data_IF_308266041830
#
_entry.id   IF_308266041830
#
_cell.length_a   1.000
_cell.length_b   1.000
_cell.length_c   1.000
_cell.angle_alpha   90.00
_cell.angle_beta   90.00
_cell.angle_gamma   90.00
#
_symmetry.space_group_name_H-M   'P 1'
#
loop_
_entity.id
_entity.type
_entity.pdbx_description
1 polymer ?
#
# COMPACT_ATOMS: atom_id res chain seq x y z
N UNK A 1 1.45 30.39 -20.33
CA UNK A 1 1.40 30.33 -18.63
C UNK A 1 1.86 31.92 -17.86
N UNK A 2 1.09 31.93 -16.82
CA UNK A 2 1.33 33.02 -15.96
C UNK A 2 2.14 32.65 -14.51
N UNK A 3 2.33 33.67 -14.02
CA UNK A 3 3.10 33.82 -12.30
C UNK A 3 2.11 32.74 -12.09
N UNK A 4 2.55 32.49 -10.41
CA UNK A 4 1.73 31.76 -9.46
C UNK A 4 0.30 32.85 -9.03
N UNK A 5 -0.61 32.42 -8.53
CA UNK A 5 -1.74 33.40 -8.00
C UNK A 5 -2.53 32.40 -7.26
N UNK A 6 -3.71 33.24 -6.27
CA UNK A 6 -4.34 32.69 -5.20
C UNK A 6 -5.45 31.97 -5.74
N UNK A 7 -6.15 32.23 -7.07
CA UNK A 7 -7.14 31.86 -7.64
C UNK A 7 -6.53 30.02 -7.83
N UNK A 8 -5.47 30.19 -8.98
CA UNK A 8 -4.66 28.87 -9.32
C UNK A 8 -4.67 28.15 -7.93
N UNK A 9 -3.90 28.03 -7.21
CA UNK A 9 -3.83 27.34 -5.98
C UNK A 9 -4.97 26.97 -5.44
N UNK A 10 -5.82 27.98 -5.48
CA UNK A 10 -7.45 27.22 -4.87
C UNK A 10 -7.94 26.36 -5.85
N UNK A 11 -7.49 26.03 -7.11
CA UNK A 11 -8.36 25.44 -8.30
C UNK A 11 -7.05 24.39 -8.26
N UNK A 12 -6.33 23.93 -8.11
CA UNK A 12 -5.02 22.97 -7.76
C UNK A 12 -6.06 22.34 -6.20
N UNK A 13 -6.04 23.15 -5.47
CA UNK A 13 -6.27 21.59 -4.47
C UNK A 13 -8.05 21.39 -4.53
N UNK A 14 -8.64 21.88 -5.23
CA UNK A 14 -10.17 21.49 -5.27
C UNK A 14 -9.90 20.22 -6.83
N UNK A 15 -9.10 20.28 -7.61
CA UNK A 15 -9.05 19.62 -8.67
C UNK A 15 -8.32 18.23 -8.09
N UNK A 16 -7.31 18.31 -7.07
CA UNK A 16 -6.77 17.49 -6.40
C UNK A 16 -7.59 16.57 -5.57
N UNK A 17 -8.42 17.29 -4.84
CA UNK A 17 -9.66 16.54 -4.29
C UNK A 17 -10.25 15.93 -4.72
N UNK A 18 -11.08 16.60 -6.07
CA UNK A 18 -11.77 15.72 -6.59
C UNK A 18 -11.46 14.52 -7.67
N UNK A 19 -10.23 14.65 -7.80
CA UNK A 19 -9.45 13.65 -8.52
C UNK A 19 -8.66 12.09 -7.47
N UNK A 20 -9.08 12.18 -6.26
CA UNK A 20 -8.39 11.10 -5.31
C UNK A 20 -6.32 11.69 -6.19
N UNK A 21 -5.97 12.76 -6.50
CA UNK A 21 -4.79 12.76 -6.76
C UNK A 21 -3.59 12.29 -5.97
N UNK A 22 -2.55 12.11 -6.21
CA UNK A 22 -1.52 11.33 -4.98
C UNK A 22 -0.12 12.38 -5.32
N UNK A 23 -0.32 12.76 -6.54
CA UNK A 23 0.85 13.50 -6.77
C UNK A 23 0.36 14.67 -8.23
N UNK A 24 0.45 16.47 -7.29
CA UNK A 24 0.01 17.24 -8.27
C UNK A 24 0.97 18.12 -8.38
N UNK A 25 1.50 18.41 -9.49
CA UNK A 25 1.89 19.47 -10.27
C UNK A 25 1.92 20.91 -10.87
N UNK A 26 1.96 21.69 -10.57
CA UNK A 26 1.49 23.09 -10.84
C UNK A 26 2.66 23.57 -11.73
N UNK A 27 2.42 23.84 -12.22
CA UNK A 27 3.83 24.17 -13.59
C UNK A 27 3.42 25.86 -13.85
N UNK A 28 4.48 26.25 -13.71
CA UNK A 28 4.34 28.09 -13.73
C UNK A 28 5.54 29.03 -14.77
N UNK A 29 4.86 29.74 -15.04
CA UNK A 29 6.15 30.78 -15.41
C UNK A 29 7.10 31.53 -14.24
N UNK A 30 6.73 31.93 -13.28
CA UNK A 30 7.13 31.74 -11.75
C UNK A 30 6.80 31.99 -11.15
N UNK A 31 7.31 30.87 -9.47
CA UNK A 31 6.94 30.91 -8.41
C UNK A 31 7.36 32.11 -7.41
N UNK A 32 5.79 32.58 -6.91
CA UNK A 32 5.92 33.47 -5.90
C UNK A 32 6.57 32.74 -4.59
N UNK A 33 7.27 33.47 -3.57
CA UNK A 33 7.59 33.41 -2.65
C UNK A 33 6.65 32.41 -1.29
N UNK A 34 5.21 33.99 -1.48
CA UNK A 34 4.32 32.79 -0.86
C UNK A 34 3.25 31.37 -1.20
N UNK A 35 3.29 31.27 -2.41
CA UNK A 35 2.58 30.20 -2.91
C UNK A 35 4.01 29.18 -2.76
N UNK A 36 5.25 29.16 -3.13
CA UNK A 36 6.64 28.42 -2.85
C UNK A 36 5.92 27.92 -0.83
N UNK A 37 6.03 28.54 -0.43
CA UNK A 37 5.35 28.86 1.23
C UNK A 37 4.25 27.76 1.37
N UNK A 38 3.13 28.02 1.01
CA UNK A 38 1.97 27.33 0.30
C UNK A 38 2.09 25.94 0.13
N UNK A 39 2.85 25.52 -0.47
CA UNK A 39 3.28 24.30 -1.57
C UNK A 39 3.83 23.60 -0.12
N UNK A 40 5.20 24.04 0.20
CA UNK A 40 5.88 23.49 1.98
C UNK A 40 5.10 23.22 2.81
N UNK A 41 4.08 23.86 3.22
CA UNK A 41 3.05 23.57 4.35
C UNK A 41 2.30 22.58 3.73
N UNK A 42 1.37 22.98 2.72
CA UNK A 42 0.61 21.43 2.54
C UNK A 42 1.25 20.42 2.12
N UNK A 43 2.52 19.96 1.38
CA UNK A 43 3.50 18.67 2.04
C UNK A 43 3.84 18.36 3.37
N UNK A 44 3.58 19.65 4.21
CA UNK A 44 4.12 18.83 5.64
C UNK A 44 2.81 18.63 6.40
N UNK A 45 1.56 19.17 6.03
CA UNK A 45 0.33 18.88 6.90
C UNK A 45 -0.83 18.43 5.98
N UNK A 46 -0.70 17.42 4.44
CA UNK A 46 -0.97 16.44 4.26
C UNK A 46 -0.82 15.30 4.22
N UNK A 47 -1.49 14.14 3.89
CA UNK A 47 -1.59 12.71 3.90
C UNK A 47 -0.04 12.51 3.31
N UNK A 48 1.12 11.62 4.26
CA UNK A 48 2.32 11.48 3.61
C UNK A 48 2.23 10.89 2.25
N UNK A 49 1.41 10.36 0.90
CA UNK A 49 1.09 10.14 0.16
C UNK A 49 1.16 11.05 -1.03
N UNK A 50 0.28 12.29 -0.07
CA UNK A 50 0.02 13.48 -1.19
C UNK A 50 1.31 14.00 -1.21
N UNK A 51 1.38 14.01 -2.51
CA UNK A 51 2.83 15.35 -2.75
C UNK A 51 2.37 16.20 -3.98
N UNK A 52 2.60 17.52 -3.76
CA UNK A 52 2.79 19.13 -4.06
C UNK A 52 3.96 18.81 -4.69
N UNK A 53 3.88 19.76 -5.93
CA UNK A 53 5.51 20.07 -6.55
C UNK A 53 5.06 21.73 -7.65
N UNK A 54 5.86 22.36 -6.88
CA UNK A 54 5.78 23.57 -7.42
C UNK A 54 7.29 23.65 -8.98
N UNK A 55 6.76 23.60 -10.27
CA UNK A 55 7.68 23.45 -11.18
C UNK A 55 8.24 25.20 -12.23
N UNK A 56 9.03 25.40 -12.55
CA UNK A 56 9.30 26.50 -13.40
C UNK A 56 9.18 25.83 -14.56
N UNK A 57 8.79 26.78 -15.69
CA UNK A 57 9.30 26.54 -17.07
C UNK A 57 9.92 28.05 -17.50
N UNK A 58 11.08 27.94 -18.16
CA UNK A 58 11.84 28.36 -18.82
C UNK A 58 11.94 27.85 -20.25
N UNK A 59 12.01 29.14 -21.41
CA UNK A 59 12.43 28.77 -22.68
C UNK A 59 14.04 28.89 -23.27
N UNK A 60 14.58 28.25 -23.25
CA UNK A 60 16.23 28.20 -23.60
C UNK A 60 16.63 28.37 -24.96
N UNK A 61 17.32 29.02 -25.62
CA UNK A 61 17.45 29.28 -27.00
C UNK A 61 19.41 29.78 -26.55
N UNK A 62 20.10 28.42 -27.74
CA UNK A 62 21.12 29.12 -28.07
C UNK A 62 21.52 29.25 -29.17
N UNK A 63 21.85 30.22 -29.83
CA UNK A 63 22.23 31.42 -31.17
C UNK A 63 20.56 30.81 -31.73
N UNK A 64 20.85 30.49 -33.19
CA UNK A 64 19.72 30.39 -33.58
C UNK A 64 18.98 28.90 -33.83
N UNK A 65 19.14 27.92 -32.63
CA UNK A 65 18.63 26.52 -32.35
C UNK A 65 17.36 26.71 -32.20
N UNK A 66 16.91 25.68 -31.87
CA UNK A 66 15.10 25.23 -31.92
C UNK A 66 14.58 25.96 -30.37
N UNK A 67 13.52 26.38 -30.16
CA UNK A 67 13.88 26.66 -28.50
C UNK A 67 13.52 25.10 -27.94
N UNK A 68 13.89 25.35 -26.73
CA UNK A 68 14.31 23.89 -25.57
C UNK A 68 12.80 24.53 -23.85
N UNK A 69 12.18 24.02 -23.74
CA UNK A 69 11.64 24.06 -22.28
C UNK A 69 13.13 23.54 -21.28
N UNK A 70 13.42 24.34 -20.24
CA UNK A 70 13.74 24.10 -19.47
C UNK A 70 13.23 23.91 -17.92
N UNK A 71 12.68 23.18 -17.21
CA UNK A 71 11.77 22.41 -16.25
C UNK A 71 12.90 22.83 -15.12
N UNK A 72 12.48 23.67 -13.78
CA UNK A 72 13.26 23.93 -12.67
C UNK A 72 12.28 24.09 -11.52
N UNK A 73 12.66 22.61 -10.56
CA UNK A 73 11.83 22.07 -9.87
C UNK A 73 12.13 23.17 -8.17
N UNK A 74 11.14 23.78 -7.89
CA UNK A 74 10.83 24.83 -7.16
C UNK A 74 10.68 24.81 -5.41
N UNK A 75 9.94 23.78 -5.59
CA UNK A 75 9.22 23.11 -4.10
C UNK A 75 9.05 21.45 -4.70
N UNK A 76 9.11 21.01 -3.53
CA UNK A 76 8.91 19.65 -3.26
C UNK A 76 9.03 18.70 -2.26
N UNK A 77 7.78 17.84 -2.10
CA UNK A 77 7.82 16.83 -1.06
C UNK A 77 9.01 16.73 -0.25
N UNK A 78 9.54 17.04 1.20
CA UNK A 78 10.77 16.47 1.69
C UNK A 78 11.43 14.90 1.52
N UNK A 79 10.47 14.13 1.70
CA UNK A 79 10.67 12.67 1.20
C UNK A 79 10.85 12.22 -0.06
N UNK A 80 10.39 12.62 -0.83
CA UNK A 80 9.86 12.41 -2.02
C UNK A 80 11.37 11.62 -2.76
N UNK A 81 12.20 12.50 -2.82
CA UNK A 81 13.50 12.51 -3.13
C UNK A 81 14.36 10.61 -2.74
N UNK A 82 13.93 10.41 -1.71
CA UNK A 82 14.05 9.14 -0.89
C UNK A 82 12.79 7.94 -1.42
N UNK A 83 11.28 8.28 -1.56
CA UNK A 83 10.90 7.97 -1.94
C UNK A 83 11.02 6.92 -3.28
N UNK A 84 11.68 8.40 -4.34
CA UNK A 84 11.71 7.75 -5.52
C UNK A 84 12.87 6.96 -5.81
N UNK A 85 13.93 7.44 -5.12
CA UNK A 85 15.03 6.53 -4.92
C UNK A 85 14.93 5.11 -4.46
N UNK A 86 14.08 4.77 -3.61
CA UNK A 86 13.72 3.51 -2.74
C UNK A 86 13.07 2.84 -4.31
N UNK A 87 12.05 3.63 -4.70
CA UNK A 87 11.71 2.79 -5.55
C UNK A 87 12.23 2.30 -7.25
N UNK A 88 13.35 3.03 -7.89
CA UNK A 88 14.18 2.80 -8.80
C UNK A 88 15.25 1.87 -8.20
N UNK A 89 15.78 2.01 -6.70
CA UNK A 89 16.51 0.51 -6.45
C UNK A 89 15.67 -0.60 -6.33
N UNK A 90 14.73 -0.88 -6.46
CA UNK A 90 13.75 -2.35 -6.67
C UNK A 90 14.30 -3.52 -7.19
N UNK A 91 14.26 -4.43 -7.17
CA UNK A 91 14.76 -4.99 -8.62
C UNK A 91 13.11 -5.86 -9.06
N UNK A 92 13.25 -6.18 -10.26
CA UNK A 92 12.33 -6.88 -10.77
C UNK A 92 11.12 -8.01 -9.49
N UNK A 93 11.82 -8.42 -9.01
CA UNK A 93 10.90 -9.14 -7.87
C UNK A 93 10.06 -8.23 -6.74
N UNK A 94 10.91 -7.29 -6.06
CA UNK A 94 10.21 -6.17 -5.28
C UNK A 94 8.97 -5.46 -5.95
N UNK A 95 9.21 -4.80 -7.61
CA UNK A 95 8.72 -3.60 -8.24
C UNK A 95 7.48 -4.88 -8.15
N UNK A 96 7.32 -5.83 -8.72
CA UNK A 96 6.27 -7.16 -8.98
C UNK A 96 5.59 -7.43 -7.38
N UNK A 97 5.73 -7.37 -6.25
CA UNK A 97 5.29 -7.84 -5.38
C UNK A 97 4.92 -6.09 -4.76
N UNK A 98 5.12 -4.83 -5.32
CA UNK A 98 4.74 -3.74 -4.58
C UNK A 98 3.72 -3.45 -5.43
N UNK A 99 3.69 -4.04 -7.20
CA UNK A 99 2.42 -3.70 -8.03
C UNK A 99 1.35 -4.51 -7.74
N UNK A 100 1.78 -5.90 -7.09
CA UNK A 100 0.50 -6.63 -6.57
C UNK A 100 -0.41 -5.96 -5.83
N UNK A 101 0.36 -5.40 -4.48
CA UNK A 101 -0.14 -5.08 -2.45
C UNK A 101 -0.89 -3.66 -3.43
N UNK A 102 -0.50 -2.87 -4.41
CA UNK A 102 -0.87 -1.48 -4.59
C UNK A 102 -2.15 -1.94 -5.35
N UNK A 103 -2.29 -2.83 -6.47
CA UNK A 103 -3.47 -3.15 -6.74
C UNK A 103 -4.53 -4.17 -6.34
N UNK A 104 -3.92 -4.71 -5.12
CA UNK A 104 -4.94 -5.31 -3.84
C UNK A 104 -5.32 -4.18 -2.79
N UNK A 105 -4.94 -3.19 -2.60
CA UNK A 105 -5.63 -1.93 -2.24
C UNK A 105 -6.09 -0.90 -3.02
N UNK A 106 -6.02 -1.00 -3.94
CA UNK A 106 -7.59 -0.28 -5.16
C UNK A 106 -8.39 -1.36 -5.45
N UNK A 107 -8.30 -2.52 -5.45
CA UNK A 107 -9.57 -3.52 -5.65
C UNK A 107 -9.80 -3.37 -4.15
N UNK A 108 -9.48 -3.93 -2.83
CA UNK A 108 -10.22 -4.24 -1.75
C UNK A 108 -10.85 -2.08 -1.14
N UNK A 109 -10.15 -1.25 -1.38
CA UNK A 109 -10.77 0.12 -1.34
C UNK A 109 -12.16 0.15 -1.62
N UNK A 110 -12.19 -0.75 -2.88
CA UNK A 110 -14.12 -0.46 -2.90
C UNK A 110 -14.36 -1.40 -2.94
N UNK A 111 -14.32 -2.59 -1.67
CA UNK A 111 -15.08 -4.04 -1.25
C UNK A 111 -15.33 -3.60 0.01
N UNK A 112 -16.57 -3.51 -0.26
CA UNK A 112 -17.62 -3.45 1.15
C UNK A 112 -17.45 -4.47 2.24
N UNK A 113 -16.92 -5.83 2.17
CA UNK A 113 -16.68 -6.39 2.95
C UNK A 113 -15.41 -6.52 3.70
N UNK A 114 -14.16 -6.01 2.81
CA UNK A 114 -12.96 -5.55 3.34
C UNK A 114 -13.41 -4.42 4.10
N UNK A 115 -13.68 -3.85 4.04
CA UNK A 115 -13.80 -2.26 4.65
C UNK A 115 -14.64 -2.67 5.85
N UNK A 116 -15.22 -3.12 5.84
CA UNK A 116 -16.33 -3.82 7.02
C UNK A 116 -15.17 -4.67 8.22
N UNK A 117 -14.23 -5.34 8.08
CA UNK A 117 -13.02 -5.74 8.48
C UNK A 117 -11.68 -5.78 8.86
N UNK A 118 -11.58 -4.66 7.77
CA UNK A 118 -10.21 -4.45 7.56
C UNK A 118 -10.12 -2.97 7.40
N UNK A 119 -8.66 -2.60 7.57
CA UNK A 119 -8.36 -0.96 7.05
C UNK A 119 -7.36 -1.19 6.24
N UNK A 120 -7.08 -0.30 4.95
CA UNK A 120 -5.99 -0.34 3.53
C UNK A 120 -4.69 0.20 4.69
N UNK A 121 -3.74 -0.59 4.48
CA UNK A 121 -2.44 0.09 4.64
C UNK A 121 -1.49 0.08 3.50
N UNK A 122 -0.74 0.68 3.34
CA UNK A 122 0.33 0.94 2.79
C UNK A 122 1.32 -0.06 2.12
N UNK A 123 0.78 -0.50 1.03
CA UNK A 123 1.79 -1.34 -0.06
C UNK A 123 3.28 -1.05 0.24
N UNK A 124 3.62 -1.90 0.24
CA UNK A 124 4.96 -2.61 0.35
C UNK A 124 5.62 -3.37 -0.82
N UNK A 125 7.32 -3.39 -1.25
CA UNK A 125 8.00 -4.17 -2.11
C UNK A 125 8.01 -5.14 -1.19
N UNK A 126 7.45 -5.77 -0.57
CA UNK A 126 7.74 -7.26 0.16
C UNK A 126 6.69 -8.29 0.08
N UNK A 127 6.86 -9.48 0.39
CA UNK A 127 6.33 -10.66 0.54
C UNK A 127 5.15 -11.06 1.34
N UNK A 128 4.99 -10.04 2.38
CA UNK A 128 3.82 -10.09 3.36
C UNK A 128 3.16 -9.26 2.90
N UNK A 129 1.70 -9.32 3.65
CA UNK A 129 0.83 -7.57 4.09
C UNK A 129 0.24 -8.01 5.22
N UNK A 130 0.37 -7.58 6.46
CA UNK A 130 -0.56 -7.97 7.67
C UNK A 130 -2.02 -7.00 7.56
N UNK A 131 -3.04 -7.40 7.84
CA UNK A 131 -4.14 -7.17 8.56
C UNK A 131 -4.46 -7.06 9.53
N UNK A 132 -4.45 -5.58 10.99
CA UNK A 132 -4.76 -5.87 12.01
C UNK A 132 -6.90 -6.84 12.36
N UNK A 133 -6.84 -7.21 13.75
CA UNK A 133 -7.96 -7.72 13.76
C UNK A 133 -8.66 -7.36 15.17
N UNK A 134 -7.54 -6.06 15.73
CA UNK A 134 -8.37 -5.58 16.65
C UNK A 134 -8.10 -6.00 17.93
N UNK A 135 -6.62 -6.95 17.81
CA UNK A 135 -6.04 -7.89 19.20
C UNK A 135 -4.28 -7.66 18.87
N UNK A 136 -3.94 -6.86 20.10
CA UNK A 136 -2.21 -7.17 20.00
C UNK A 136 -1.51 -8.49 20.06
N UNK A 137 -2.12 -9.16 20.55
CA UNK A 137 -1.49 -11.00 20.71
C UNK A 137 -1.13 -11.37 19.62
N UNK A 138 -2.07 -11.43 18.06
CA UNK A 138 -1.96 -11.54 16.63
C UNK A 138 -2.28 -10.83 15.33
N UNK A 139 -2.60 -11.02 14.62
CA UNK A 139 -2.61 -10.44 13.27
C UNK A 139 -2.86 -11.42 12.09
N UNK A 140 -3.46 -11.15 11.18
CA UNK A 140 -3.68 -12.09 9.87
C UNK A 140 -2.75 -11.75 9.10
N UNK A 141 -1.89 -12.57 8.96
CA UNK A 141 -0.54 -12.78 7.86
C UNK A 141 -0.90 -12.80 6.37
N UNK A 142 -0.72 -12.24 5.02
CA UNK A 142 -1.25 -12.88 3.80
C UNK A 142 0.25 -12.68 3.43
N UNK A 143 1.02 -13.56 2.58
CA UNK A 143 1.85 -13.44 1.86
C UNK A 143 1.46 -14.46 0.49
N UNK A 144 2.63 -13.42 -0.24
CA UNK A 144 2.71 -13.85 -1.76
C UNK A 144 4.05 -14.50 -2.14
N UNK A 145 4.90 -15.51 -2.75
CA UNK A 145 5.93 -16.14 -2.67
C UNK A 145 5.92 -16.19 -4.40
N UNK A 146 6.46 -15.04 -4.87
CA UNK A 146 7.07 -15.24 -6.57
C UNK A 146 7.77 -16.52 -6.95
N UNK A 147 8.89 -17.08 -6.53
CA UNK A 147 9.83 -18.32 -6.15
C UNK A 147 8.71 -19.43 -6.25
N UNK A 148 7.66 -19.58 -5.03
CA UNK A 148 7.53 -20.73 -4.66
C UNK A 148 6.08 -20.95 -5.60
N UNK A 149 5.84 -19.82 -6.18
CA UNK A 149 4.13 -19.51 -7.18
C UNK A 149 3.10 -19.67 -6.34
N UNK A 150 2.85 -19.33 -4.93
CA UNK A 150 2.11 -19.61 -3.61
C UNK A 150 1.96 -18.76 -2.75
N UNK A 151 0.72 -18.44 -2.66
CA UNK A 151 0.34 -17.56 -1.85
C UNK A 151 -0.04 -18.00 -0.14
N UNK A 152 0.07 -17.18 0.94
CA UNK A 152 -0.39 -18.27 2.48
C UNK A 152 -1.09 -17.15 2.43
N UNK A 153 -2.44 -17.43 3.69
CA UNK A 153 -2.97 -16.63 4.31
C UNK A 153 -3.19 -17.08 5.95
N UNK A 154 -3.26 -16.39 7.14
CA UNK A 154 -3.60 -17.14 8.75
C UNK A 154 -2.90 -16.15 9.58
N UNK A 155 -3.09 -16.67 10.39
CA UNK A 155 -2.88 -16.13 11.89
C UNK A 155 -1.29 -16.16 12.01
N UNK A 156 -0.84 -15.02 12.47
CA UNK A 156 0.65 -14.65 13.09
C UNK A 156 0.58 -14.28 14.07
N UNK A 157 1.40 -14.95 15.36
CA UNK A 157 0.92 -14.71 16.77
C UNK A 157 2.67 -14.33 17.24
N UNK A 158 3.12 -13.21 17.54
CA UNK A 158 4.32 -13.52 17.67
C UNK A 158 5.32 -13.34 18.70
N UNK A 159 4.57 -13.16 19.73
CA UNK A 159 5.14 -13.70 21.54
C UNK A 159 4.21 -14.24 22.09
N UNK A 160 3.12 -15.14 21.99
CA UNK A 160 1.88 -15.71 22.89
C UNK A 160 1.49 -17.04 22.39
N UNK A 161 2.50 -18.02 23.38
CA UNK A 161 2.29 -19.33 23.30
C UNK A 161 1.22 -20.25 23.54
N UNK A 162 0.60 -19.34 24.73
CA UNK A 162 -1.05 -20.05 25.19
C UNK A 162 -2.06 -19.76 24.54
N UNK A 163 -2.21 -18.31 23.81
CA UNK A 163 -2.59 -18.06 22.77
C UNK A 163 -2.71 -19.23 21.67
N UNK A 164 -1.88 -19.55 21.34
CA UNK A 164 -1.88 -20.64 19.91
C UNK A 164 -2.09 -22.06 20.49
N UNK A 165 -1.59 -22.48 22.10
CA UNK A 165 -2.11 -23.77 22.36
C UNK A 165 -3.42 -23.72 22.21
N UNK A 166 -4.13 -22.36 23.26
CA UNK A 166 -5.16 -22.44 22.61
C UNK A 166 -6.38 -22.50 21.56
N UNK A 167 -5.97 -22.04 20.11
CA UNK A 167 -6.10 -22.14 19.20
C UNK A 167 -5.79 -23.56 18.57
N UNK A 168 -4.79 -23.92 18.59
CA UNK A 168 -4.93 -25.61 18.57
C UNK A 168 -5.86 -26.55 19.07
N UNK A 169 -5.95 -26.64 20.49
CA UNK A 169 -6.82 -27.07 21.18
C UNK A 169 -8.87 -27.19 20.43
N UNK A 170 -8.90 -26.08 19.67
CA UNK A 170 -9.70 -25.59 18.83
C UNK A 170 -9.72 -26.01 17.26
N UNK A 171 -8.71 -26.91 17.22
CA UNK A 171 -8.49 -26.86 15.54
C UNK A 171 -9.58 -27.51 15.06
N UNK A 172 -10.60 -28.45 15.38
CA UNK A 172 -11.53 -28.76 15.11
C UNK A 172 -12.84 -27.40 14.51
N UNK A 173 -12.64 -25.91 15.12
CA UNK A 173 -13.49 -25.32 14.85
C UNK A 173 -12.77 -23.98 13.68
N UNK A 174 -11.11 -24.65 13.46
CA UNK A 174 -11.03 -23.57 12.05
C UNK A 174 -10.77 -24.83 10.88
N UNK A 175 -11.08 -26.41 11.21
CA UNK A 175 -10.81 -27.22 10.16
C UNK A 175 -12.44 -26.84 9.60
N UNK A 176 -13.30 -26.98 9.86
CA UNK A 176 -14.63 -26.34 9.82
C UNK A 176 -14.80 -25.42 9.11
N UNK A 177 -14.38 -24.13 9.25
CA UNK A 177 -14.19 -22.70 8.45
C UNK A 177 -13.80 -23.24 7.28
N UNK A 178 -12.68 -23.82 7.39
CA UNK A 178 -11.68 -23.74 5.84
C UNK A 178 -11.96 -25.13 5.38
N UNK A 179 -12.84 -26.10 5.85
CA UNK A 179 -12.55 -27.25 5.22
C UNK A 179 -10.93 -27.83 4.50
N UNK A 180 -10.17 -27.62 5.59
CA UNK A 180 -8.58 -28.28 5.51
C UNK A 180 -8.00 -27.75 7.20
N UNK A 181 -7.00 -28.88 6.58
CA UNK A 181 -6.50 -28.57 8.41
C UNK A 181 -5.72 -27.32 8.45
N UNK A 182 -4.94 -27.21 7.22
CA UNK A 182 -3.85 -26.19 7.71
C UNK A 182 -2.26 -26.62 7.87
N UNK A 183 -1.34 -25.48 8.20
CA UNK A 183 -0.30 -25.99 8.43
C UNK A 183 -0.30 -25.25 9.98
N UNK A 184 0.02 -25.53 11.18
CA UNK A 184 0.21 -25.51 12.48
C UNK A 184 1.49 -25.04 12.63
N UNK A 185 2.26 -24.41 13.05
CA UNK A 185 3.84 -24.35 13.34
C UNK A 185 4.34 -23.57 14.57
N UNK A 186 4.64 -23.69 15.27
CA UNK A 186 5.53 -23.20 16.39
C UNK A 186 6.68 -23.31 15.78
N UNK A 187 7.12 -22.11 16.52
CA UNK A 187 8.55 -21.66 16.50
C UNK A 187 9.48 -20.81 17.46
N UNK A 188 10.20 -20.75 17.89
CA UNK A 188 10.92 -20.11 19.07
C UNK A 188 10.39 -18.49 19.64
N UNK A 189 9.97 -17.95 18.79
CA UNK A 189 9.67 -16.77 18.68
C UNK A 189 8.23 -15.95 18.05
N UNK A 190 7.94 -17.22 17.66
CA UNK A 190 6.39 -16.68 17.07
C UNK A 190 5.61 -17.88 16.30
N UNK A 191 4.76 -17.90 16.19
CA UNK A 191 3.65 -19.10 16.13
C UNK A 191 2.80 -18.66 14.45
N UNK A 192 2.40 -20.04 13.76
CA UNK A 192 2.01 -19.82 12.97
C UNK A 192 0.79 -20.81 12.05
N UNK A 193 -0.33 -20.34 11.74
CA UNK A 193 -1.38 -21.10 11.75
C UNK A 193 -1.88 -20.52 9.94
N UNK A 194 -1.38 -21.27 9.28
CA UNK A 194 -1.38 -20.55 7.77
C UNK A 194 -2.36 -21.68 6.86
N UNK A 195 -3.19 -21.46 5.73
CA UNK A 195 -3.31 -22.09 4.41
C UNK A 195 -2.43 -21.82 3.45
N UNK A 196 -2.92 -22.44 2.21
CA UNK A 196 -1.71 -22.04 1.02
C UNK A 196 -2.60 -22.46 -0.16
N UNK A 197 -2.75 -21.65 -1.15
CA UNK A 197 -3.04 -21.34 -2.66
C UNK A 197 -2.35 -21.28 -3.30
N UNK A 198 -1.41 -22.35 -4.32
CA UNK A 198 -1.05 -22.69 -5.45
C UNK A 198 -1.20 -21.33 -6.60
N UNK A 199 -1.15 -20.24 -6.98
CA UNK A 199 -0.92 -19.10 -8.10
C UNK A 199 0.42 -18.56 -7.85
N UNK A 200 0.92 -18.23 -9.23
CA UNK A 200 1.73 -17.43 -10.02
C UNK A 200 1.44 -16.31 -10.59
N UNK A 201 1.72 -14.94 -9.24
CA UNK A 201 1.34 -13.53 -9.03
C UNK A 201 2.00 -12.85 -9.96
N UNK A 202 3.20 -13.95 -10.84
CA UNK A 202 4.08 -13.49 -12.21
C UNK A 202 2.72 -13.61 -13.25
N UNK A 203 2.11 -13.83 -13.18
CA UNK A 203 0.25 -13.73 -14.20
C UNK A 203 -0.47 -12.60 -13.72
N UNK A 204 -0.56 -11.75 -14.47
CA UNK A 204 -1.30 -10.47 -13.78
C UNK A 204 -2.95 -11.11 -14.01
N UNK A 205 -2.97 -11.82 -15.02
CA UNK A 205 -4.80 -12.20 -15.19
C UNK A 205 -5.23 -12.72 -13.77
N UNK A 206 -4.05 -13.61 -13.06
CA UNK A 206 -4.90 -14.42 -12.09
C UNK A 206 -4.77 -13.23 -10.67
N UNK A 207 -4.43 -12.55 -10.80
CA UNK A 207 -4.26 -11.43 -9.05
C UNK A 207 -5.63 -11.07 -8.61
N UNK A 208 -6.92 -10.85 -9.77
CA UNK A 208 -8.14 -10.93 -9.06
C UNK A 208 -8.39 -12.13 -8.71
N UNK A 209 -8.31 -13.39 -8.57
CA UNK A 209 -8.59 -14.05 -8.10
C UNK A 209 -7.34 -14.76 -6.84
N UNK A 210 -6.43 -14.14 -6.57
CA UNK A 210 -5.71 -14.32 -5.56
C UNK A 210 -6.40 -13.23 -4.49
N UNK A 211 -6.83 -12.18 -4.88
CA UNK A 211 -7.48 -11.02 -3.96
C UNK A 211 -8.73 -11.63 -3.50
N UNK A 212 -9.40 -12.15 -4.33
CA UNK A 212 -10.93 -12.81 -3.76
C UNK A 212 -10.29 -14.28 -2.45
N UNK A 213 -9.22 -14.60 -3.18
CA UNK A 213 -8.84 -15.79 -1.89
C UNK A 213 -8.50 -15.45 -0.64
N UNK A 214 -7.82 -14.55 -0.99
CA UNK A 214 -7.32 -13.55 0.43
C UNK A 214 -8.35 -12.78 1.04
N UNK A 215 -8.71 -11.96 0.69
CA UNK A 215 -9.96 -11.38 0.87
C UNK A 215 -11.07 -12.51 1.87
N UNK A 216 -11.84 -13.51 1.45
CA UNK A 216 -12.27 -14.66 1.89
C UNK A 216 -12.11 -15.48 3.02
N UNK A 217 -10.23 -15.63 3.15
CA UNK A 217 -9.55 -15.99 4.13
C UNK A 217 -9.18 -15.72 5.35
N UNK A 218 -8.87 -14.19 4.98
CA UNK A 218 -8.49 -13.34 6.14
C UNK A 218 -9.87 -12.93 6.88
N UNK A 219 -10.92 -12.86 6.47
CA UNK A 219 -12.44 -12.92 7.23
C UNK A 219 -12.42 -14.08 8.04
N UNK A 220 -12.38 -15.34 7.47
CA UNK A 220 -12.38 -16.51 7.58
C UNK A 220 -11.29 -16.69 8.94
N UNK A 221 -10.47 -16.35 8.95
CA UNK A 221 -9.36 -16.19 10.33
C UNK A 221 -9.26 -15.40 11.49
N UNK A 222 -10.20 -13.94 10.84
CA UNK A 222 -10.33 -12.94 11.70
C UNK A 222 -11.50 -13.62 12.64
N UNK A 223 -12.73 -14.06 12.02
CA UNK A 223 -13.79 -14.06 12.37
C UNK A 223 -14.00 -15.75 13.57
N UNK A 224 -13.05 -16.77 13.14
CA UNK A 224 -12.97 -17.79 13.49
C UNK A 224 -11.90 -17.50 14.81
N UNK A 225 -11.06 -16.57 15.06
CA UNK A 225 -10.21 -16.60 15.96
C UNK A 225 -10.85 -15.78 16.76
N UNK A 226 -11.74 -14.90 16.85
CA UNK A 226 -12.59 -13.70 17.65
C UNK A 226 -13.35 -14.83 18.36
N UNK A 227 -13.93 -16.24 18.25
CA UNK A 227 -15.10 -16.77 18.83
C UNK A 227 -14.23 -17.71 19.82
N UNK A 228 -12.54 -17.96 19.33
CA UNK A 228 -12.24 -19.13 20.44
C UNK A 228 -11.62 -18.15 21.87
N UNK A 229 -10.79 -16.90 20.85
CA UNK A 229 -10.20 -15.85 21.96
C UNK A 229 -10.92 -14.52 22.63
N UNK A 230 -12.56 -15.12 23.31
CA UNK A 230 -13.13 -14.54 24.01
C UNK A 230 -12.67 -14.23 25.34
#
# INVERSE_FOLDING_TARGET
>A
MEETNHDHLGKLITYASGKGAEVIVWVVKRGRDEHRQAIEWLNQHTDPNLGFFLVEIELWQIDDSAIAPKFSVIERPNDWGKQMKSIANLNDREQLLLSFWNNFNDSMSKNSDYIKHFTIRKAQAQHWYDLSVGNSSYHICMTASVQKKRLSCGIYIPDDKDLFHLFEENKDVFFNAFNEEGEWKEAAKATRIMIYKSIDISDESLWQSAYDWFLENAIKFKVTAKKIDK
#
